data_IF_303091459010
#
_entry.id   IF_303091459010
#
_cell.length_a   1.000
_cell.length_b   1.000
_cell.length_c   1.000
_cell.angle_alpha   90.00
_cell.angle_beta   90.00
_cell.angle_gamma   90.00
#
_symmetry.space_group_name_H-M   'P 1'
#
loop_
_entity.id
_entity.type
_entity.pdbx_description
1 polymer ?
#
# COMPACT_ATOMS: atom_id res chain seq x y z
N UNK A 1 -70.90 -0.57 -31.76
CA UNK A 1 -69.74 -0.44 -32.04
C UNK A 1 -68.88 -0.18 -30.83
N UNK A 2 -68.06 -1.07 -30.03
CA UNK A 2 -67.52 -1.20 -28.72
C UNK A 2 -65.78 -0.91 -29.06
N UNK A 3 -65.49 0.85 -28.44
CA UNK A 3 -64.31 1.10 -28.44
C UNK A 3 -63.50 0.28 -26.82
N UNK A 4 -63.02 -0.89 -27.05
CA UNK A 4 -61.58 -1.57 -25.92
C UNK A 4 -61.00 -0.11 -25.54
N UNK A 5 -60.55 0.47 -24.40
CA UNK A 5 -59.52 0.91 -23.68
C UNK A 5 -58.39 -0.12 -23.34
N UNK A 6 -57.12 -0.05 -23.93
CA UNK A 6 -55.85 -0.64 -23.99
C UNK A 6 -55.25 0.15 -22.88
N UNK A 7 -55.21 -0.66 -21.61
CA UNK A 7 -54.40 0.58 -20.26
C UNK A 7 -52.90 -0.03 -20.66
N UNK A 8 -52.27 0.60 -20.81
CA UNK A 8 -50.87 0.32 -21.10
C UNK A 8 -50.62 0.63 -19.04
N UNK A 9 -50.19 -0.66 -18.63
CA UNK A 9 -49.20 -0.84 -17.50
C UNK A 9 -47.76 -0.52 -17.86
N UNK A 10 -47.42 1.01 -17.58
CA UNK A 10 -46.00 1.06 -17.42
C UNK A 10 -45.39 0.11 -15.79
N UNK A 11 -44.72 -1.06 -16.15
CA UNK A 11 -43.72 -1.28 -15.43
C UNK A 11 -42.86 -0.35 -14.72
N UNK A 12 -42.95 0.51 -14.11
CA UNK A 12 -41.55 0.88 -13.43
C UNK A 12 -40.57 -0.02 -12.43
N UNK A 13 -39.65 -0.55 -13.34
CA UNK A 13 -38.93 -1.26 -12.68
C UNK A 13 -37.46 -0.22 -11.87
N UNK A 14 -37.92 -0.66 -10.70
CA UNK A 14 -36.91 0.13 -9.65
C UNK A 14 -35.78 -0.48 -9.80
N UNK A 15 -34.90 -0.13 -10.88
CA UNK A 15 -33.52 -0.68 -10.43
C UNK A 15 -33.13 0.11 -9.28
N UNK A 16 -32.69 -1.03 -8.34
CA UNK A 16 -32.36 -0.68 -6.86
C UNK A 16 -30.46 -0.72 -7.17
N UNK A 17 -30.42 0.56 -7.28
CA UNK A 17 -28.92 1.18 -6.90
C UNK A 17 -28.22 0.97 -6.49
N UNK A 18 -28.03 -0.18 -5.91
CA UNK A 18 -27.36 -0.58 -4.64
C UNK A 18 -25.73 0.60 -4.50
N UNK A 19 -26.54 0.92 -3.19
CA UNK A 19 -25.48 2.16 -2.70
C UNK A 19 -24.85 1.08 -1.82
N UNK A 20 -22.83 0.76 -2.11
CA UNK A 20 -22.24 0.33 -1.12
C UNK A 20 -22.43 1.36 0.10
N UNK A 21 -22.97 1.45 1.14
CA UNK A 21 -22.95 1.64 2.20
C UNK A 21 -21.51 1.48 2.94
N UNK A 22 -20.99 2.30 3.45
CA UNK A 22 -19.40 2.39 4.08
C UNK A 22 -20.15 1.06 5.31
N UNK A 23 -19.25 0.43 5.50
CA UNK A 23 -19.19 -0.64 6.50
C UNK A 23 -19.16 0.07 8.12
N UNK A 24 -19.90 -0.73 8.85
CA UNK A 24 -19.87 -0.10 10.08
C UNK A 24 -18.56 -0.54 11.01
N UNK A 25 -17.52 -1.01 10.51
CA UNK A 25 -16.06 -1.09 11.09
C UNK A 25 -15.25 -0.55 10.09
N UNK A 26 -14.05 0.16 10.58
CA UNK A 26 -12.69 0.67 9.74
C UNK A 26 -11.54 -0.13 10.77
N UNK A 27 -11.05 -0.84 9.67
CA UNK A 27 -9.41 -0.86 9.66
C UNK A 27 -8.36 0.09 9.25
N UNK A 28 -6.87 -0.55 8.80
CA UNK A 28 -5.91 0.07 9.23
C UNK A 28 -5.16 -0.80 7.86
N UNK A 29 -4.50 -0.21 7.04
CA UNK A 29 -3.68 -0.29 6.16
C UNK A 29 -2.02 0.69 5.79
N UNK A 30 -1.16 0.14 6.31
CA UNK A 30 0.31 1.38 6.05
C UNK A 30 0.69 0.50 4.74
N UNK A 31 1.66 0.69 3.88
CA UNK A 31 2.30 0.39 2.39
C UNK A 31 3.38 1.26 1.77
N UNK A 32 4.37 0.79 1.61
CA UNK A 32 5.53 1.81 1.33
C UNK A 32 5.35 2.37 -0.27
N UNK A 33 5.66 3.28 -0.41
CA UNK A 33 5.30 4.09 -1.86
C UNK A 33 6.56 3.37 -2.95
N UNK A 34 7.92 2.75 -2.35
CA UNK A 34 8.62 2.55 -3.34
C UNK A 34 8.28 0.78 -3.19
N UNK A 35 8.81 0.29 -3.93
CA UNK A 35 8.37 -1.08 -4.72
C UNK A 35 10.01 -2.19 -4.51
N UNK A 36 9.80 -3.13 -4.13
CA UNK A 36 11.11 -4.23 -4.06
C UNK A 36 11.08 -5.06 -4.89
N UNK A 37 12.44 -5.32 -5.30
CA UNK A 37 12.53 -6.93 -6.23
C UNK A 37 13.70 -7.73 -5.49
N UNK A 38 13.50 -8.59 -4.18
CA UNK A 38 14.41 -8.95 -3.47
C UNK A 38 14.50 -7.87 -1.97
N UNK A 39 15.33 -8.46 -1.13
CA UNK A 39 15.63 -7.90 0.13
C UNK A 39 15.10 -8.83 1.31
N UNK A 40 15.44 -8.12 2.15
CA UNK A 40 15.18 -8.72 3.49
C UNK A 40 14.32 -7.23 4.52
N UNK A 41 13.01 -7.58 5.00
CA UNK A 41 12.15 -6.55 5.77
C UNK A 41 12.03 -7.08 7.11
N UNK A 42 12.07 -6.47 7.87
CA UNK A 42 12.11 -6.77 9.46
C UNK A 42 11.47 -5.50 9.85
N UNK A 43 10.37 -6.16 10.94
CA UNK A 43 9.48 -4.92 11.93
C UNK A 43 9.34 -5.43 13.34
N UNK A 44 9.52 -4.60 14.41
CA UNK A 44 9.28 -4.43 15.18
C UNK A 44 8.22 -4.03 15.74
N UNK A 45 6.96 -5.75 16.45
CA UNK A 45 5.85 -5.37 16.41
C UNK A 45 5.37 -6.31 17.66
N UNK A 46 3.80 -5.39 18.00
CA UNK A 46 2.97 -6.14 18.92
C UNK A 46 1.72 -6.26 17.96
N UNK A 47 1.03 -7.34 18.32
CA UNK A 47 0.25 -7.39 17.48
C UNK A 47 -1.42 -7.23 17.94
N UNK A 48 -2.20 -7.27 16.88
CA UNK A 48 -3.29 -7.36 17.87
C UNK A 48 -4.00 -9.21 18.11
N UNK A 49 -5.47 -9.06 19.27
CA UNK A 49 -5.58 -10.05 19.41
C UNK A 49 -7.15 -9.68 19.38
N UNK A 50 -7.62 -11.21 18.90
CA UNK A 50 -9.52 -10.95 19.26
C UNK A 50 -10.43 -12.03 17.91
N UNK A 51 -10.96 -12.71 18.05
CA UNK A 51 -11.67 -13.35 17.08
C UNK A 51 -12.16 -12.26 15.95
N UNK A 52 -12.20 -12.55 14.52
CA UNK A 52 -12.15 -11.91 13.67
C UNK A 52 -11.05 -11.43 13.14
N UNK A 53 -9.96 -11.30 13.80
CA UNK A 53 -8.97 -9.58 13.31
C UNK A 53 -8.08 -10.71 12.72
N UNK A 54 -7.11 -10.01 12.04
CA UNK A 54 -6.06 -10.29 11.11
C UNK A 54 -5.18 -9.24 11.09
N UNK A 55 -3.71 -9.38 11.74
CA UNK A 55 -2.74 -8.76 12.51
C UNK A 55 -2.05 -8.45 11.09
N UNK A 56 -1.01 -8.03 10.21
CA UNK A 56 -0.26 -8.73 9.50
C UNK A 56 1.20 -7.63 8.75
N UNK A 57 1.96 -8.34 7.94
CA UNK A 57 2.74 -7.46 7.60
C UNK A 57 3.39 -8.45 6.38
N UNK A 58 3.17 -7.71 5.43
CA UNK A 58 3.55 -8.62 4.42
C UNK A 58 4.02 -7.99 3.08
N UNK A 59 4.58 -8.72 2.12
CA UNK A 59 5.04 -8.35 0.71
C UNK A 59 4.01 -8.41 -0.40
N UNK A 60 3.23 -7.66 -1.06
CA UNK A 60 2.33 -7.73 -2.35
C UNK A 60 2.71 -7.07 -3.61
N UNK A 61 2.44 -7.55 -4.40
CA UNK A 61 2.43 -6.58 -6.03
C UNK A 61 1.15 -6.35 -6.40
N UNK A 62 1.19 -4.88 -6.23
CA UNK A 62 0.13 -4.06 -6.63
C UNK A 62 -1.52 -4.11 -7.78
N UNK A 63 -0.91 -5.04 -8.51
CA UNK A 63 -1.81 -5.54 -9.73
C UNK A 63 -2.26 -7.09 -8.98
N UNK A 64 -2.24 -7.51 -8.27
CA UNK A 64 -2.10 -9.09 -8.21
C UNK A 64 -3.39 -9.20 -8.26
N UNK A 65 -4.75 -8.56 -7.52
CA UNK A 65 -6.00 -8.76 -7.65
C UNK A 65 -6.94 -8.27 -9.08
N UNK A 66 -6.06 -7.63 -9.67
CA UNK A 66 -7.29 -7.64 -11.09
C UNK A 66 -7.14 -8.32 -11.86
N UNK A 67 -7.01 -9.83 -11.52
CA UNK A 67 -7.61 -10.96 -12.71
C UNK A 67 -6.75 -11.21 -14.09
N UNK A 68 -7.31 -11.69 -15.44
CA UNK A 68 -7.06 -11.38 -16.41
C UNK A 68 -5.87 -12.24 -16.76
N UNK A 69 -5.38 -13.06 -15.96
CA UNK A 69 -3.98 -14.14 -16.12
C UNK A 69 -2.92 -12.88 -15.42
N UNK A 70 -2.77 -11.50 -14.45
CA UNK A 70 -2.21 -11.23 -14.14
C UNK A 70 -1.82 -12.08 -12.76
N UNK A 71 -0.32 -11.88 -12.19
CA UNK A 71 0.36 -13.14 -11.61
C UNK A 71 -0.43 -12.53 -10.42
N UNK A 72 -0.62 -13.63 -9.30
CA UNK A 72 -0.84 -12.92 -7.85
C UNK A 72 0.58 -13.30 -6.88
N UNK A 73 1.10 -11.88 -6.53
CA UNK A 73 2.70 -12.21 -6.06
C UNK A 73 2.75 -11.53 -4.25
N UNK A 74 2.51 -12.26 -3.38
CA UNK A 74 2.01 -11.99 -1.87
C UNK A 74 2.72 -13.08 -1.21
N UNK A 75 3.36 -12.10 0.06
CA UNK A 75 4.48 -13.65 0.86
C UNK A 75 3.83 -12.88 2.44
N UNK A 76 3.56 -13.32 3.21
CA UNK A 76 2.48 -12.84 4.52
C UNK A 76 3.38 -13.72 5.72
N UNK A 77 3.16 -12.62 6.67
CA UNK A 77 3.53 -13.26 7.98
C UNK A 77 1.80 -12.37 8.55
N UNK A 78 0.90 -13.25 9.17
CA UNK A 78 -0.31 -12.98 9.55
C UNK A 78 -0.32 -13.35 10.93
N UNK A 79 -1.23 -12.82 11.72
CA UNK A 79 -1.58 -13.05 13.20
C UNK A 79 -3.02 -12.79 13.35
N UNK A 80 -3.42 -14.44 13.50
CA UNK A 80 -4.97 -14.66 13.40
C UNK A 80 -5.45 -13.83 14.70
N UNK A 81 -6.25 -13.00 15.18
CA UNK A 81 -6.85 -12.89 16.36
C UNK A 81 -6.71 -14.03 17.38
N UNK A 82 -7.96 -14.69 17.30
CA UNK A 82 -7.89 -15.66 17.63
C UNK A 82 -7.09 -16.83 18.05
N UNK A 83 -5.93 -17.01 17.72
CA UNK A 83 -4.53 -17.70 18.46
C UNK A 83 -3.63 -17.12 17.89
N UNK A 84 -3.51 -15.47 19.24
CA UNK A 84 -2.09 -14.95 18.77
C UNK A 84 -0.99 -15.89 19.76
N UNK A 85 -0.99 -17.04 20.09
CA UNK A 85 0.42 -17.87 20.53
C UNK A 85 0.92 -18.46 19.04
N UNK A 86 0.41 -18.19 18.12
CA UNK A 86 1.14 -18.37 16.71
C UNK A 86 1.19 -17.11 15.46
N UNK A 87 1.88 -17.38 14.70
CA UNK A 87 1.43 -16.66 13.37
C UNK A 87 1.53 -17.77 12.35
N UNK A 88 0.67 -17.01 11.43
CA UNK A 88 0.58 -17.74 10.03
C UNK A 88 1.69 -17.20 8.58
N UNK A 89 2.45 -17.71 8.12
CA UNK A 89 3.34 -17.53 7.43
C UNK A 89 2.49 -18.02 5.77
N UNK A 90 2.85 -17.41 5.14
CA UNK A 90 2.14 -18.16 3.64
C UNK A 90 3.06 -17.25 2.34
N UNK A 91 2.54 -18.30 1.33
CA UNK A 91 3.09 -17.31 -0.19
C UNK A 91 1.76 -17.57 -0.92
N UNK A 92 1.60 -16.55 -1.66
CA UNK A 92 0.47 -16.93 -2.46
C UNK A 92 0.79 -16.21 -3.91
N UNK A 93 0.61 -17.34 -4.53
CA UNK A 93 0.78 -17.24 -6.13
C UNK A 93 -0.34 -17.80 -7.07
N UNK A 94 -0.05 -17.45 -7.98
CA UNK A 94 -1.27 -17.80 -9.14
C UNK A 94 -1.86 -17.18 -9.93
N UNK A 95 -2.84 -16.84 -10.04
CA UNK A 95 -3.54 -15.96 -10.89
C UNK A 95 -4.53 -15.26 -9.28
N UNK A 96 -5.66 -14.13 -9.21
CA UNK A 96 -6.86 -14.01 -8.77
C UNK A 96 -8.14 -14.77 -8.98
N UNK A 97 -7.99 -16.00 -10.34
CA UNK A 97 -9.03 -16.30 -10.19
C UNK A 97 -8.77 -17.85 -9.49
N UNK A 98 -6.95 -18.12 -9.60
CA UNK A 98 -6.54 -19.54 -9.77
C UNK A 98 -5.54 -19.60 -8.47
N UNK A 99 -5.83 -19.34 -6.89
CA UNK A 99 -4.80 -18.67 -6.62
C UNK A 99 -3.38 -20.18 -5.90
N UNK A 100 -2.29 -20.07 -5.73
CA UNK A 100 -1.82 -21.17 -4.97
C UNK A 100 -0.97 -20.79 -4.02
N UNK A 101 -1.29 -21.52 -2.62
CA UNK A 101 -1.15 -21.11 -1.17
C UNK A 101 0.27 -22.07 -1.04
N UNK A 102 0.76 -21.82 0.70
CA UNK A 102 1.13 -23.00 1.22
C UNK A 102 1.39 -22.28 3.11
N UNK A 103 -0.04 -21.83 3.33
CA UNK A 103 0.56 -21.68 4.96
C UNK A 103 0.81 -22.58 5.57
N UNK A 104 2.03 -22.44 6.61
CA UNK A 104 2.39 -22.90 7.64
C UNK A 104 2.33 -21.56 9.08
N UNK A 105 1.81 -22.81 10.76
CA UNK A 105 1.68 -22.17 11.62
C UNK A 105 3.09 -22.50 12.43
N UNK A 106 3.56 -21.48 13.32
CA UNK A 106 4.48 -20.98 13.58
C UNK A 106 4.14 -20.54 15.01
N UNK A 107 4.67 -21.42 16.11
CA UNK A 107 4.31 -21.03 18.03
C UNK A 107 5.22 -19.39 18.10
N UNK A 108 4.52 -18.92 19.15
CA UNK A 108 5.18 -17.36 19.28
C UNK A 108 4.77 -17.94 20.89
N UNK A 109 6.64 -17.04 21.43
CA UNK A 109 6.03 -17.10 22.75
C UNK A 109 7.01 -16.16 23.81
N UNK A 110 6.95 -14.97 24.23
CA UNK A 110 4.97 -14.72 24.51
C UNK A 110 4.08 -14.94 23.77
N UNK A 111 2.92 -14.63 23.48
CA UNK A 111 1.85 -14.37 22.41
C UNK A 111 2.14 -13.09 22.11
N UNK A 112 1.87 -12.75 20.21
CA UNK A 112 1.64 -11.78 19.95
C UNK A 112 1.26 -10.65 20.46
N UNK A 113 0.48 -10.41 21.15
CA UNK A 113 -0.71 -9.64 21.78
C UNK A 113 0.21 -9.10 23.04
N UNK A 114 1.58 -10.15 23.28
CA UNK A 114 1.82 -9.66 25.22
C UNK A 114 2.82 -9.15 25.17
N UNK A 115 3.72 -8.86 24.27
CA UNK A 115 5.03 -8.04 24.09
C UNK A 115 5.48 -7.87 22.57
N UNK A 116 6.15 -7.28 22.17
CA UNK A 116 6.91 -7.10 20.61
C UNK A 116 7.86 -8.37 20.88
N UNK A 117 7.71 -8.88 19.16
CA UNK A 117 8.69 -9.42 18.55
C UNK A 117 9.41 -8.91 17.29
N UNK A 118 10.10 -9.19 16.96
CA UNK A 118 10.64 -8.44 15.47
C UNK A 118 10.19 -9.94 14.53
N UNK A 119 9.54 -9.82 13.35
CA UNK A 119 9.22 -10.19 12.45
C UNK A 119 10.13 -10.10 11.24
N UNK A 120 10.70 -11.33 10.76
CA UNK A 120 11.58 -11.09 9.37
C UNK A 120 11.22 -11.24 8.01
N UNK A 121 11.04 -11.20 6.74
CA UNK A 121 11.03 -11.60 5.80
C UNK A 121 12.43 -11.28 5.16
N UNK A 122 13.04 -12.34 4.04
CA UNK A 122 13.63 -12.40 3.60
C UNK A 122 13.02 -13.09 1.82
N UNK A 123 13.55 -12.30 0.93
CA UNK A 123 12.87 -12.75 -0.72
C UNK A 123 14.65 -12.55 -1.20
N UNK A 124 14.45 -13.31 -1.59
CA UNK A 124 16.18 -14.09 -2.67
C UNK A 124 15.80 -14.50 -3.76
N UNK A 125 16.36 -14.71 -5.06
CA UNK A 125 16.17 -15.34 -6.19
C UNK A 125 16.16 -16.89 -6.20
N UNK A 126 16.63 -17.23 -4.70
CA UNK A 126 16.61 -19.00 -4.19
C UNK A 126 15.75 -19.37 -3.70
N UNK A 127 15.49 -18.22 -2.52
CA UNK A 127 14.09 -18.67 -1.26
C UNK A 127 13.95 -17.41 -0.66
N UNK A 128 12.82 -17.75 -0.17
CA UNK A 128 11.68 -16.64 0.32
C UNK A 128 11.95 -17.56 2.56
N UNK A 129 12.27 -16.68 3.16
CA UNK A 129 12.36 -17.42 4.71
C UNK A 129 11.60 -16.26 5.77
N UNK A 130 11.15 -16.95 6.27
CA UNK A 130 10.38 -15.92 7.70
C UNK A 130 11.19 -15.98 8.73
N UNK A 131 11.47 -15.40 9.45
CA UNK A 131 12.21 -15.46 10.92
C UNK A 131 11.60 -14.43 11.87
N UNK A 132 11.44 -14.64 13.49
CA UNK A 132 11.31 -14.44 14.39
C UNK A 132 12.23 -14.29 15.19
N UNK A 133 12.64 -13.16 15.89
CA UNK A 133 13.43 -12.56 16.61
C UNK A 133 14.96 -13.20 16.57
N UNK A 134 15.26 -12.94 14.96
CA UNK A 134 16.23 -12.98 14.98
C UNK A 134 16.43 -14.81 14.60
N UNK A 135 15.28 -15.47 14.51
CA UNK A 135 15.39 -17.00 14.61
C UNK A 135 14.78 -17.48 13.21
N UNK A 136 15.16 -17.92 12.36
CA UNK A 136 14.84 -18.71 11.10
C UNK A 136 13.60 -19.73 11.27
N UNK A 137 11.89 -19.83 11.00
CA UNK A 137 11.28 -20.53 11.60
C UNK A 137 10.82 -21.15 10.12
N UNK A 138 11.06 -20.47 8.72
CA UNK A 138 10.37 -21.31 7.68
C UNK A 138 11.49 -20.57 6.48
N UNK A 139 11.90 -21.48 5.65
CA UNK A 139 12.44 -21.08 4.40
C UNK A 139 11.82 -22.48 3.39
N UNK A 140 11.34 -21.54 2.04
CA UNK A 140 10.54 -22.50 1.16
C UNK A 140 12.09 -21.93 0.18
N UNK A 141 12.42 -22.96 -0.46
CA UNK A 141 13.83 -22.92 -1.45
C UNK A 141 13.10 -22.93 -3.26
N UNK A 142 13.80 -22.40 -3.77
CA UNK A 142 13.63 -22.58 -5.77
C UNK A 142 13.50 -23.69 -5.66
N UNK A 143 12.37 -24.51 -6.59
CA UNK A 143 12.29 -25.96 -6.90
C UNK A 143 11.41 -26.45 -5.97
N UNK A 144 11.16 -25.33 -5.12
CA UNK A 144 9.56 -26.44 -4.27
C UNK A 144 8.65 -27.02 -5.10
N UNK A 145 7.52 -27.98 -4.58
CA UNK A 145 6.72 -28.43 -5.08
C UNK A 145 5.77 -27.63 -5.77
N UNK A 146 5.72 -26.47 -5.69
CA UNK A 146 4.51 -25.60 -5.95
C UNK A 146 5.08 -24.67 -6.89
N UNK A 147 6.58 -24.66 -7.14
CA UNK A 147 7.39 -23.25 -7.77
C UNK A 147 7.02 -22.35 -7.27
N UNK A 148 6.72 -21.85 -6.09
CA UNK A 148 6.18 -20.59 -5.31
C UNK A 148 7.43 -19.56 -5.67
N UNK A 149 8.67 -19.82 -5.33
CA UNK A 149 9.84 -18.76 -5.39
C UNK A 149 10.24 -18.29 -6.40
N UNK A 150 9.53 -19.20 -7.59
CA UNK A 150 10.08 -18.91 -8.97
C UNK A 150 8.81 -18.21 -9.46
N UNK A 151 7.98 -18.49 -9.11
CA UNK A 151 6.20 -17.47 -9.27
C UNK A 151 6.76 -15.73 -8.95
N UNK A 152 7.10 -15.70 -7.88
CA UNK A 152 7.45 -14.42 -6.99
C UNK A 152 8.13 -13.28 -8.57
N UNK A 153 7.69 -13.14 -9.31
CA UNK A 153 8.06 -12.35 -10.84
C UNK A 153 8.10 -11.05 -10.86
N UNK A 154 7.22 -10.51 -9.41
CA UNK A 154 7.05 -8.72 -10.18
C UNK A 154 7.64 -8.24 -8.79
N UNK A 155 7.69 -6.78 -8.84
CA UNK A 155 7.96 -6.46 -8.04
C UNK A 155 7.10 -6.13 -6.57
N UNK A 156 7.24 -6.00 -5.32
CA UNK A 156 6.66 -5.94 -4.38
C UNK A 156 6.56 -4.73 -3.54
N UNK A 157 5.32 -4.15 -2.94
CA UNK A 157 5.42 -3.09 -1.74
C UNK A 157 5.60 -4.16 -0.37
N UNK A 158 6.00 -3.59 1.03
CA UNK A 158 6.32 -3.83 2.12
C UNK A 158 5.04 -3.29 2.86
N UNK A 159 3.77 -4.02 3.30
CA UNK A 159 2.87 -3.36 3.52
C UNK A 159 2.60 -4.35 5.07
N UNK A 160 1.49 -3.19 6.16
CA UNK A 160 1.29 -4.02 7.40
C UNK A 160 -0.25 -3.31 6.93
N UNK A 161 -1.05 -4.28 7.88
CA UNK A 161 -2.44 -3.98 8.07
C UNK A 161 -3.21 -4.79 9.32
N UNK A 162 -4.07 -3.77 9.42
CA UNK A 162 -5.34 -5.00 11.09
C UNK A 162 -6.44 -4.54 10.02
N UNK A 163 -6.99 -5.76 9.79
CA UNK A 163 -8.64 -6.04 9.11
C UNK A 163 -9.42 -7.30 9.86
N UNK A 164 -10.43 -7.40 9.28
CA UNK A 164 -11.62 -8.14 10.13
C UNK A 164 -11.70 -9.14 8.59
N UNK A 165 -11.84 -10.51 8.42
CA UNK A 165 -12.11 -11.46 7.40
C UNK A 165 -13.59 -11.81 8.12
N UNK A 166 -14.38 -11.65 6.83
CA UNK A 166 -15.97 -12.48 6.85
C UNK A 166 -16.09 -14.01 6.93
N UNK A 167 -14.73 -14.48 7.04
CA UNK A 167 -14.36 -16.55 6.98
C UNK A 167 -14.20 -16.15 8.07
N UNK A 168 -15.59 -17.08 9.52
CA UNK A 168 -15.21 -17.26 10.88
C UNK A 168 -14.26 -18.30 10.87
N UNK A 169 -14.34 -19.21 9.64
CA UNK A 169 -13.78 -20.38 10.08
C UNK A 169 -12.07 -20.00 10.03
N UNK A 170 -11.68 -19.50 9.29
CA UNK A 170 -10.25 -18.87 9.32
C UNK A 170 -9.83 -18.32 10.61
N UNK A 171 -10.68 -16.79 10.63
CA UNK A 171 -10.53 -15.81 11.57
C UNK A 171 -11.06 -16.19 13.06
N UNK A 172 -12.05 -17.03 13.31
CA UNK A 172 -12.85 -16.79 14.70
C UNK A 172 -14.18 -16.24 14.10
N UNK A 173 -15.15 -16.47 15.23
CA UNK A 173 -16.44 -15.55 14.61
C UNK A 173 -16.26 -14.47 15.67
N UNK A 174 -16.76 -13.25 14.62
CA UNK A 174 -16.22 -11.54 14.65
C UNK A 174 -17.61 -11.29 15.98
N UNK A 175 -16.74 -10.60 16.55
CA UNK A 175 -17.13 -9.73 17.91
C UNK A 175 -16.81 -9.05 17.86
N UNK A 176 -17.85 -7.72 18.06
CA UNK A 176 -17.34 -5.99 18.27
C UNK A 176 -17.26 -5.32 19.19
N UNK A 177 -17.42 -5.93 19.95
CA UNK A 177 -17.84 -5.80 21.83
C UNK A 177 -16.17 -5.95 22.22
N UNK A 178 -15.12 -6.31 21.23
CA UNK A 178 -13.56 -5.81 21.37
C UNK A 178 -13.13 -4.63 20.79
N UNK A 179 -13.76 -3.89 19.96
CA UNK A 179 -13.29 -2.57 19.80
C UNK A 179 -13.20 -1.92 20.46
N UNK A 180 -12.17 -0.86 20.46
CA UNK A 180 -11.29 -0.76 19.65
C UNK A 180 -9.53 -2.08 19.67
N UNK A 181 -9.22 -2.16 18.59
CA UNK A 181 -8.03 -3.07 18.95
C UNK A 181 -6.61 -2.47 18.06
N UNK A 182 -5.69 -2.66 18.60
CA UNK A 182 -4.55 -1.57 17.83
C UNK A 182 -3.17 -2.77 17.64
N UNK A 183 -2.63 -2.84 16.77
CA UNK A 183 -1.48 -3.42 16.11
C UNK A 183 0.02 -2.07 16.17
N UNK A 184 1.14 -2.24 17.06
CA UNK A 184 1.77 -1.52 17.38
C UNK A 184 3.36 -2.07 16.71
N UNK A 185 3.86 -0.71 15.87
CA UNK A 185 4.65 -0.79 15.37
C UNK A 185 5.90 0.18 15.55
N UNK A 186 6.92 -0.58 16.49
CA UNK A 186 8.15 0.30 17.03
C UNK A 186 8.66 0.50 15.73
N UNK A 187 9.39 -0.24 15.16
CA UNK A 187 10.42 0.18 13.56
C UNK A 187 10.21 -1.21 12.22
N UNK A 188 10.82 -0.16 11.86
CA UNK A 188 10.64 -0.78 10.44
C UNK A 188 12.51 -0.61 9.97
N UNK A 189 13.07 -2.10 9.35
CA UNK A 189 14.14 -1.81 8.63
C UNK A 189 14.17 -2.57 7.14
N UNK A 190 14.39 -1.94 6.58
CA UNK A 190 14.89 -2.83 5.00
C UNK A 190 16.08 -2.66 4.25
N UNK A 191 16.39 -3.63 3.72
CA UNK A 191 17.66 -3.90 3.53
C UNK A 191 17.93 -4.88 1.90
N UNK A 192 18.27 -4.30 1.36
CA UNK A 192 18.69 -4.08 -0.49
C UNK A 192 19.48 -6.20 -0.24
N UNK A 193 18.80 -6.49 -1.36
CA UNK A 193 19.71 -7.96 -1.51
C UNK A 193 21.09 -7.24 -2.12
N UNK A 194 22.12 -7.52 -2.03
CA UNK A 194 23.42 -7.45 -2.37
C UNK A 194 24.12 -8.21 -2.29
N UNK A 195 24.31 -10.03 -2.85
CA UNK A 195 24.89 -11.13 -2.72
C UNK A 195 26.25 -11.01 -2.09
N UNK A 196 27.05 -11.35 -2.04
CA UNK A 196 28.32 -11.50 -1.15
C UNK A 196 28.97 -9.92 -0.60
N UNK A 197 28.10 -8.79 -0.52
CA UNK A 197 28.37 -7.20 0.02
C UNK A 197 27.65 -6.52 0.95
N UNK A 198 26.57 -7.73 1.05
CA UNK A 198 26.02 -7.06 1.99
C UNK A 198 26.66 -7.04 3.80
N UNK A 199 25.73 -6.39 4.93
CA UNK A 199 26.47 -5.88 6.29
C UNK A 199 26.72 -7.33 6.98
N UNK A 200 28.06 -7.33 7.49
CA UNK A 200 28.92 -7.80 8.46
C UNK A 200 28.77 -9.58 7.77
N UNK A 201 29.00 -9.64 6.08
CA UNK A 201 29.23 -10.61 5.44
C UNK A 201 27.80 -11.69 5.80
N UNK A 202 26.83 -10.75 5.08
CA UNK A 202 25.41 -11.56 4.67
C UNK A 202 25.30 -11.08 3.56
N UNK A 203 23.81 -11.50 2.81
CA UNK A 203 23.95 -10.59 1.48
C UNK A 203 22.83 -9.81 1.25
N UNK A 204 23.01 -8.89 2.77
CA UNK A 204 21.64 -8.23 2.79
C UNK A 204 22.43 -6.38 3.36
N UNK A 205 22.28 -5.82 2.63
CA UNK A 205 22.69 -3.82 3.11
C UNK A 205 21.65 -3.15 3.35
N UNK A 206 21.85 -2.70 4.53
CA UNK A 206 20.91 -2.00 5.51
C UNK A 206 20.71 -0.92 4.33
N UNK A 207 19.29 -0.41 3.70
CA UNK A 207 18.77 0.91 2.94
C UNK A 207 18.51 1.72 3.82
N UNK A 208 16.91 1.55 4.39
CA UNK A 208 16.57 2.48 5.91
C UNK A 208 16.25 1.61 6.42
N UNK A 209 15.74 2.47 7.96
CA UNK A 209 15.24 2.55 8.75
C UNK A 209 14.58 3.94 8.78
N UNK A 210 12.98 3.40 9.85
CA UNK A 210 11.71 3.93 10.02
C UNK A 210 11.81 3.88 11.56
N UNK A 211 11.99 4.95 12.74
CA UNK A 211 11.67 4.44 13.98
C UNK A 211 10.67 5.05 14.46
N UNK A 212 9.25 5.67 13.32
CA UNK A 212 8.31 6.00 13.44
C UNK A 212 8.49 7.52 14.55
N UNK A 213 8.70 8.43 14.47
CA UNK A 213 9.17 9.63 15.21
C UNK A 213 8.10 10.51 14.73
N UNK A 214 8.02 10.17 13.43
CA UNK A 214 6.50 10.75 13.01
C UNK A 214 6.34 10.22 11.66
N UNK A 215 5.04 10.24 10.66
CA UNK A 215 4.75 9.21 9.74
C UNK A 215 5.88 10.02 8.64
N UNK A 216 6.89 9.47 7.59
CA UNK A 216 7.07 9.61 6.49
C UNK A 216 6.23 9.78 5.32
N UNK A 217 5.77 10.88 4.97
CA UNK A 217 4.34 10.80 4.17
C UNK A 217 4.91 10.53 2.68
N UNK A 218 6.84 10.98 2.30
CA UNK A 218 7.62 10.27 1.27
C UNK A 218 7.72 8.78 0.91
N UNK A 219 7.85 8.08 1.98
CA UNK A 219 8.03 6.55 2.41
C UNK A 219 6.50 6.55 2.31
N UNK A 220 5.83 6.44 2.93
CA UNK A 220 4.61 5.49 3.33
C UNK A 220 3.30 6.26 2.79
N UNK A 221 2.33 5.28 2.29
CA UNK A 221 0.89 5.62 2.02
C UNK A 221 -0.07 4.90 2.54
N UNK A 222 -1.05 5.05 2.87
CA UNK A 222 -1.93 4.11 3.61
C UNK A 222 -3.59 4.27 2.58
N UNK A 223 -3.73 2.76 2.90
CA UNK A 223 -5.06 2.56 2.40
C UNK A 223 -6.44 3.34 2.68
N UNK A 224 -7.05 3.47 1.79
CA UNK A 224 -8.74 3.94 1.92
C UNK A 224 -9.23 3.17 0.77
N UNK A 225 -9.47 2.12 1.17
CA UNK A 225 -10.32 1.08 0.12
C UNK A 225 -10.78 -0.14 0.77
N UNK A 226 -11.86 -0.88 0.31
CA UNK A 226 -12.01 -2.40 0.82
C UNK A 226 -11.69 -3.46 -0.34
N UNK A 227 -11.49 -4.85 0.16
CA UNK A 227 -12.24 -5.77 -0.65
C UNK A 227 -13.26 -6.79 -0.60
N UNK A 228 -13.45 -7.82 -1.40
CA UNK A 228 -14.51 -8.74 -1.17
C UNK A 228 -13.77 -9.58 0.18
N UNK A 229 -14.92 -10.04 1.65
CA UNK A 229 -14.53 -10.75 2.05
C UNK A 229 -14.03 -10.21 3.17
N UNK A 230 -14.21 -8.57 3.45
CA UNK A 230 -13.23 -7.66 4.60
C UNK A 230 -14.70 -7.07 4.80
N UNK A 231 -14.46 -7.21 6.35
CA UNK A 231 -15.14 -6.89 6.77
C UNK A 231 -15.45 -5.29 7.41
N UNK A 232 -14.34 -4.46 6.91
CA UNK A 232 -13.91 -3.22 7.31
C UNK A 232 -13.77 -2.06 6.16
N UNK A 233 -13.78 -1.44 5.95
CA UNK A 233 -13.24 -0.27 4.89
C UNK A 233 -11.91 0.72 5.78
N UNK A 234 -10.84 0.43 4.96
CA UNK A 234 -9.39 0.86 5.47
C UNK A 234 -9.38 2.31 5.83
N UNK A 235 -9.17 2.87 6.49
CA UNK A 235 -9.57 4.15 6.86
C UNK A 235 -7.87 4.73 7.28
N UNK A 236 -7.38 5.53 6.56
CA UNK A 236 -5.77 6.42 7.14
C UNK A 236 -6.35 6.81 8.39
N UNK A 237 -7.74 7.23 8.98
CA UNK A 237 -7.75 8.22 10.32
C UNK A 237 -7.55 7.00 11.25
N UNK A 238 -7.44 5.52 10.86
CA UNK A 238 -6.98 4.34 11.84
C UNK A 238 -4.80 4.53 11.68
N UNK A 239 -4.51 5.63 11.07
CA UNK A 239 -3.46 4.98 10.83
C UNK A 239 -2.47 6.44 12.18
N UNK A 240 -1.83 6.10 13.19
CA UNK A 240 -1.79 6.95 13.79
C UNK A 240 0.11 7.00 14.28
N UNK A 241 0.97 7.89 14.45
CA UNK A 241 2.14 7.90 15.32
C UNK A 241 2.01 8.54 16.65
N UNK A 242 2.14 7.66 17.84
CA UNK A 242 2.13 8.36 19.01
C UNK A 242 3.55 7.39 19.91
N UNK A 243 4.33 8.54 19.99
CA UNK A 243 5.37 8.16 21.29
C UNK A 243 6.51 7.50 20.47
N UNK A 244 6.72 7.76 19.35
CA UNK A 244 7.70 6.95 18.25
C UNK A 244 7.32 5.53 17.95
N UNK A 245 6.20 5.48 17.96
CA UNK A 245 5.36 4.16 17.24
C UNK A 245 4.28 4.42 16.76
N UNK A 246 4.26 3.75 15.33
CA UNK A 246 3.04 3.81 14.27
C UNK A 246 1.81 2.78 14.87
N UNK A 247 0.94 3.17 14.70
CA UNK A 247 -0.41 2.75 15.76
C UNK A 247 -1.47 2.02 14.09
N UNK A 248 -1.74 0.70 14.23
CA UNK A 248 -2.77 0.68 12.69
C UNK A 248 -3.99 0.09 14.46
N UNK A 249 -5.13 0.99 13.71
CA UNK A 249 -6.20 0.32 14.52
C UNK A 249 -7.54 -0.01 13.58
N UNK A 250 -8.01 -1.02 14.51
CA UNK A 250 -9.61 -1.32 14.00
C UNK A 250 -10.89 -0.90 14.99
N UNK A 251 -11.22 -0.42 14.50
CA UNK A 251 -12.78 0.67 15.62
C UNK A 251 -14.01 0.36 14.54
N UNK A 252 -14.69 0.67 15.38
CA UNK A 252 -16.36 1.04 14.64
C UNK A 252 -16.13 2.64 13.87
N UNK A 253 -16.98 2.50 12.76
CA UNK A 253 -16.82 3.37 11.55
C UNK A 253 -17.38 4.92 12.51
N UNK A 254 -16.45 5.68 12.12
CA UNK A 254 -17.10 7.33 13.04
C UNK A 254 -16.49 7.28 14.25
N UNK A 255 -15.47 5.66 15.00
CA UNK A 255 -14.67 5.94 15.89
C UNK A 255 -12.98 5.91 15.68
N UNK A 256 -12.66 6.37 14.29
CA UNK A 256 -11.07 6.14 14.30
C UNK A 256 -10.00 7.20 14.93
N UNK A 257 -8.82 6.14 14.77
CA UNK A 257 -8.17 6.67 15.34
C UNK A 257 -7.36 6.33 16.63
N UNK A 258 -6.47 6.45 17.68
CA UNK A 258 -6.09 6.26 18.77
C UNK A 258 -5.36 7.24 20.12
N UNK A 259 -6.47 7.00 21.11
CA UNK A 259 -6.25 7.89 22.31
C UNK A 259 -5.90 7.37 23.24
N UNK A 260 -5.27 5.79 22.93
CA UNK A 260 -4.81 5.02 24.40
C UNK A 260 -3.52 5.21 24.65
N UNK A 261 -2.56 4.37 25.72
CA UNK A 261 -0.92 4.51 26.17
C UNK A 261 -0.53 3.33 25.12
N UNK A 262 0.79 3.98 24.33
CA UNK A 262 1.61 2.62 23.41
C UNK A 262 2.20 1.93 24.79
N UNK A 263 2.10 0.53 24.60
CA UNK A 263 3.23 -0.39 25.14
C UNK A 263 4.75 -0.52 25.05
N UNK A 264 5.00 -0.61 26.48
CA UNK A 264 6.46 -0.12 26.29
C UNK A 264 7.17 -1.73 25.69
N UNK A 265 7.86 -1.31 24.93
CA UNK A 265 8.82 -2.11 24.63
C UNK A 265 9.97 -2.67 25.03
N UNK A 266 10.46 -3.28 26.15
CA UNK A 266 11.68 -3.57 26.55
C UNK A 266 12.88 -3.55 26.37
N UNK A 267 12.84 -3.77 24.74
CA UNK A 267 13.87 -3.67 23.67
C UNK A 267 14.11 -2.62 23.79
N UNK A 268 13.44 -1.17 23.97
CA UNK A 268 13.55 -0.24 23.76
C UNK A 268 15.02 0.58 23.60
N UNK A 269 15.76 -0.54 22.81
CA UNK A 269 16.86 -0.37 21.92
C UNK A 269 16.83 1.03 20.62
N UNK A 270 16.92 2.18 20.59
CA UNK A 270 16.52 2.66 19.25
C UNK A 270 17.77 2.11 18.27
N UNK A 271 17.26 1.91 16.82
CA UNK A 271 17.88 1.28 16.04
C UNK A 271 19.45 2.33 15.48
N UNK A 272 20.38 1.52 15.98
CA UNK A 272 21.44 2.20 15.33
C UNK A 272 21.41 2.64 14.35
N UNK A 273 21.03 4.07 13.99
CA UNK A 273 20.96 5.07 12.81
C UNK A 273 22.96 4.25 12.37
N UNK A 274 23.15 4.23 11.09
CA UNK A 274 24.19 4.48 10.62
C UNK A 274 25.17 5.69 10.89
N UNK A 275 25.95 5.62 11.52
CA UNK A 275 26.35 7.16 11.89
C UNK A 275 27.46 7.35 10.62
N UNK A 276 26.71 8.16 10.11
CA UNK A 276 27.85 9.14 8.99
C UNK A 276 29.25 9.48 9.25
N UNK A 277 29.99 8.39 9.27
CA UNK A 277 31.47 8.77 9.74
C UNK A 277 31.99 9.94 8.86
N UNK A 278 31.71 10.78 8.55
CA UNK A 278 32.24 12.04 7.98
C UNK A 278 33.83 12.35 8.47
N UNK A 279 34.72 11.86 8.10
CA UNK A 279 36.04 11.62 8.51
C UNK A 279 36.23 13.74 8.21
N UNK A 280 36.31 14.27 9.75
CA UNK A 280 37.19 15.49 9.74
C UNK A 280 38.52 15.37 9.37
N UNK A 281 38.76 15.68 8.01
CA UNK A 281 40.22 16.05 7.63
C UNK A 281 40.38 17.40 7.89
N UNK A 282 41.03 18.08 8.70
CA UNK A 282 41.29 19.47 9.00
C UNK A 282 42.39 19.98 8.88
N UNK A 283 42.73 21.00 7.11
CA UNK A 283 43.65 21.89 7.16
C UNK A 283 42.79 22.65 6.39
N UNK A 284 43.26 23.88 7.06
CA UNK A 284 43.26 25.50 6.56
C UNK A 284 44.11 25.72 5.61
N UNK A 285 43.65 26.60 4.19
CA UNK A 285 43.92 27.95 4.06
C UNK A 285 43.06 28.48 2.60
N UNK A 286 43.32 29.49 3.57
CA UNK A 286 42.58 30.63 2.45
C UNK A 286 43.53 31.82 2.05
N UNK A 287 43.27 32.57 1.27
CA UNK A 287 42.55 32.95 0.41
C UNK A 287 43.03 33.22 -0.91
N UNK A 288 42.13 33.59 -1.97
CA UNK A 288 42.09 34.83 -2.86
C UNK A 288 40.93 35.07 -4.26
N UNK A 289 40.37 36.13 -4.18
CA UNK A 289 39.89 36.83 -4.97
C UNK A 289 39.67 36.43 -6.42
N UNK A 290 38.71 36.07 -6.66
CA UNK A 290 38.39 37.26 -8.57
C UNK A 290 37.47 36.45 -9.13
N UNK A 291 36.45 37.97 -9.62
CA UNK A 291 35.44 38.25 -10.47
C UNK A 291 35.53 37.58 -12.16
N UNK A 292 34.64 36.80 -12.80
CA UNK A 292 34.27 37.12 -13.98
C UNK A 292 33.05 36.59 -14.39
N UNK A 293 31.85 36.78 -14.94
CA UNK A 293 30.84 36.45 -16.23
C UNK A 293 31.05 36.77 -17.17
N UNK A 294 30.98 36.11 -18.21
CA UNK A 294 29.82 35.47 -18.44
C UNK A 294 29.93 34.67 -20.50
N UNK A 295 29.46 33.46 -20.27
CA UNK A 295 28.32 33.02 -21.50
C UNK A 295 28.00 31.89 -21.71
N UNK A 296 27.26 31.43 -22.13
CA UNK A 296 26.12 30.82 -23.22
C UNK A 296 27.18 29.66 -23.92
N UNK A 297 26.76 28.41 -23.71
CA UNK A 297 25.98 27.19 -24.61
C UNK A 297 25.63 26.41 -24.09
N UNK A 298 24.18 26.17 -25.00
CA UNK A 298 23.74 24.68 -25.15
C UNK A 298 24.14 23.24 -24.94
N UNK A 299 22.93 22.85 -24.62
CA UNK A 299 23.04 21.41 -24.95
C UNK A 299 23.06 19.97 -23.83
N UNK A 300 21.65 19.53 -23.65
CA UNK A 300 22.13 18.17 -24.02
C UNK A 300 20.31 17.46 -22.93
N UNK A 301 19.52 17.16 -23.10
CA UNK A 301 18.20 16.50 -22.51
C UNK A 301 18.44 15.55 -21.77
N UNK A 302 18.64 16.08 -20.15
CA UNK A 302 18.42 14.66 -19.07
C UNK A 302 17.18 14.11 -19.29
N UNK A 303 17.37 13.10 -19.24
CA UNK A 303 16.15 11.73 -19.60
C UNK A 303 15.55 11.77 -18.01
N UNK A 304 15.12 12.57 -17.17
CA UNK A 304 14.67 12.66 -16.34
C UNK A 304 13.29 12.34 -16.53
N UNK A 305 12.52 11.22 -16.01
CA UNK A 305 10.79 10.61 -16.04
C UNK A 305 10.23 11.71 -14.74
N UNK A 306 9.96 12.83 -14.93
CA UNK A 306 9.41 13.38 -13.96
C UNK A 306 7.65 13.38 -13.79
N UNK A 307 7.58 12.30 -12.80
CA UNK A 307 6.60 11.86 -12.39
C UNK A 307 5.99 13.09 -11.65
N UNK A 308 5.33 14.11 -11.97
CA UNK A 308 4.97 15.15 -11.24
C UNK A 308 3.83 14.45 -10.46
N UNK A 309 3.87 13.99 -9.32
CA UNK A 309 2.94 14.18 -8.22
C UNK A 309 2.36 15.68 -7.86
N UNK A 310 1.14 15.91 -8.13
CA UNK A 310 0.81 17.52 -7.42
C UNK A 310 0.32 16.50 -6.31
N UNK A 311 0.56 16.97 -4.80
CA UNK A 311 -0.09 17.29 -3.90
C UNK A 311 -0.25 18.61 -4.02
N UNK A 312 -1.94 18.78 -3.81
CA UNK A 312 -2.71 19.92 -3.13
C UNK A 312 -3.63 19.54 -2.35
N UNK A 313 -3.29 20.10 -1.03
CA UNK A 313 -4.63 19.91 0.44
C UNK A 313 -5.84 20.66 -0.44
N UNK A 314 -6.79 19.38 -0.64
CA UNK A 314 -8.41 20.38 -1.09
C UNK A 314 -8.94 20.19 -2.09
N UNK A 315 -8.01 19.36 -3.33
CA UNK A 315 -9.16 19.14 -4.32
C UNK A 315 -10.14 17.96 -4.68
N UNK A 316 -11.41 17.93 -5.03
CA UNK A 316 -11.41 16.69 -5.21
C UNK A 316 -11.76 15.70 -5.59
N UNK A 317 -10.23 15.80 -6.44
CA UNK A 317 -10.02 14.86 -7.19
C UNK A 317 -8.49 14.22 -7.18
N UNK A 318 -8.12 13.13 -6.71
CA UNK A 318 -6.83 12.75 -7.14
C UNK A 318 -6.29 11.66 -8.14
N UNK A 319 -5.31 11.70 -8.53
CA UNK A 319 -5.09 11.58 -10.08
C UNK A 319 -3.58 10.91 -9.95
N UNK A 320 -2.89 9.57 -10.42
CA UNK A 320 -1.88 8.98 -11.13
C UNK A 320 -1.94 8.78 -12.69
N UNK A 321 -0.94 9.23 -13.04
CA UNK A 321 -0.98 9.01 -15.00
C UNK A 321 0.04 7.92 -14.87
N UNK A 322 -0.59 6.74 -14.95
CA UNK A 322 0.75 5.91 -15.69
C UNK A 322 0.72 5.80 -17.22
N UNK A 323 1.33 5.20 -17.67
CA UNK A 323 1.62 5.14 -18.86
C UNK A 323 0.81 5.15 -20.20
N UNK A 324 -0.34 4.27 -19.68
CA UNK A 324 -1.44 3.63 -20.27
C UNK A 324 -3.01 3.92 -19.68
N UNK A 325 -2.78 3.92 -18.51
CA UNK A 325 -4.06 4.79 -18.15
C UNK A 325 -3.88 5.88 -16.91
N UNK A 326 -4.87 6.68 -16.64
CA UNK A 326 -5.51 7.68 -15.69
C UNK A 326 -6.20 6.67 -14.73
N UNK A 327 -5.43 6.82 -12.95
CA UNK A 327 -6.36 6.82 -11.88
C UNK A 327 -7.06 7.90 -11.81
N UNK A 328 -8.62 7.93 -11.67
CA UNK A 328 -9.47 9.10 -11.40
C UNK A 328 -10.10 8.75 -9.68
N UNK A 329 -10.07 9.00 -9.28
CA UNK A 329 -10.19 9.20 -7.79
C UNK A 329 -11.32 9.74 -7.07
N UNK A 330 -12.80 9.29 -6.95
CA UNK A 330 -13.50 9.86 -7.08
C UNK A 330 -14.08 10.25 -5.17
N UNK A 331 -13.66 11.09 -4.54
CA UNK A 331 -14.01 11.09 -3.28
C UNK A 331 -15.41 11.56 -2.64
N UNK A 332 -16.28 11.77 -3.77
CA UNK A 332 -17.61 12.74 -3.75
C UNK A 332 -18.92 11.83 -4.83
N UNK A 333 -19.58 11.25 -4.75
CA UNK A 333 -20.26 10.75 -6.35
C UNK A 333 -20.98 11.74 -6.80
N UNK A 334 -20.90 11.81 -8.14
CA UNK A 334 -21.71 12.71 -8.72
C UNK A 334 -20.93 12.88 -10.61
N UNK A 335 -21.57 13.60 -11.22
CA UNK A 335 -21.34 14.11 -12.89
C UNK A 335 -19.89 14.55 -12.39
N UNK A 336 -19.31 13.85 -13.19
CA UNK A 336 -17.82 14.27 -14.11
C UNK A 336 -17.65 14.16 -15.27
N UNK A 337 -17.29 15.42 -15.80
CA UNK A 337 -17.05 15.76 -17.03
C UNK A 337 -15.78 15.39 -16.99
N UNK A 338 -14.86 14.95 -17.92
CA UNK A 338 -13.72 14.70 -18.10
C UNK A 338 -13.10 15.26 -19.58
N UNK A 339 -12.09 16.05 -20.56
CA UNK A 339 -11.98 15.84 -21.61
C UNK A 339 -10.27 16.20 -22.09
N UNK A 340 -9.77 15.18 -22.52
CA UNK A 340 -8.50 15.13 -22.75
C UNK A 340 -8.16 15.74 -24.31
N UNK A 341 -7.28 16.97 -23.95
CA UNK A 341 -7.10 18.05 -25.90
C UNK A 341 -5.26 17.97 -25.52
N UNK A 342 -4.97 17.48 -26.71
CA UNK A 342 -3.77 18.02 -26.95
C UNK A 342 -3.12 19.19 -27.13
N UNK A 343 -1.98 19.36 -27.34
CA UNK A 343 -1.33 20.53 -27.32
C UNK A 343 -1.17 21.27 -28.26
N UNK A 344 -2.65 21.67 -29.25
CA UNK A 344 -3.05 22.17 -30.18
C UNK A 344 -4.65 22.92 -29.83
N UNK A 345 -4.87 21.74 -28.79
CA UNK A 345 -6.40 22.33 -27.64
C UNK A 345 -7.52 21.77 -28.82
N UNK A 346 -6.99 20.32 -29.31
CA UNK A 346 -7.54 19.75 -29.94
C UNK A 346 -8.49 18.53 -28.60
N UNK A 347 -10.05 18.22 -28.65
CA UNK A 347 -10.57 17.32 -28.06
C UNK A 347 -10.01 15.95 -28.49
N UNK A 348 -9.04 14.53 -27.36
CA UNK A 348 -8.75 13.66 -28.03
C UNK A 348 -9.93 12.62 -27.48
N UNK A 349 -10.28 12.94 -26.36
CA UNK A 349 -10.61 11.84 -25.41
C UNK A 349 -12.21 12.60 -24.97
N UNK A 350 -13.38 12.55 -24.17
CA UNK A 350 -14.20 12.68 -23.66
C UNK A 350 -15.30 12.25 -22.92
N UNK A 351 -15.34 12.13 -21.79
CA UNK A 351 -16.62 11.32 -21.08
C UNK A 351 -17.14 12.42 -20.19
N UNK A 352 -18.26 12.05 -19.62
CA UNK A 352 -19.20 12.45 -18.71
C UNK A 352 -20.12 11.79 -18.74
N UNK A 353 -20.31 11.40 -17.31
CA UNK A 353 -21.29 10.48 -16.64
C UNK A 353 -21.45 10.55 -14.89
N UNK A 354 -22.40 10.60 -14.82
CA UNK A 354 -22.02 9.96 -12.99
C UNK A 354 -21.25 9.31 -12.47
N UNK A 355 -20.29 9.22 -11.71
CA UNK A 355 -19.16 8.33 -10.95
C UNK A 355 -19.80 8.08 -9.19
N UNK A 356 -19.73 7.08 -9.28
CA UNK A 356 -19.70 6.70 -7.74
C UNK A 356 -18.47 7.24 -6.80
N UNK A 357 -18.88 6.94 -5.55
CA UNK A 357 -17.39 7.39 -4.80
C UNK A 357 -16.12 6.26 -5.20
N UNK A 358 -14.98 6.64 -5.65
CA UNK A 358 -14.14 5.25 -5.96
C UNK A 358 -13.57 5.41 -6.88
N UNK A 359 -12.32 4.78 -7.34
CA UNK A 359 -11.05 4.64 -7.93
C UNK A 359 -11.70 4.03 -9.18
N UNK A 360 -11.01 4.80 -10.73
CA UNK A 360 -11.66 4.29 -11.82
C UNK A 360 -10.18 4.81 -13.12
N UNK A 361 -10.07 4.11 -13.84
CA UNK A 361 -8.88 3.92 -14.69
C UNK A 361 -9.57 4.26 -15.85
N UNK A 362 -9.05 5.11 -16.31
CA UNK A 362 -9.14 5.58 -17.24
C UNK A 362 -8.17 5.38 -18.81
N UNK A 363 -8.32 4.65 -19.61
CA UNK A 363 -7.30 3.72 -20.50
C UNK A 363 -7.26 5.27 -21.47
N UNK A 364 -6.00 5.08 -21.87
CA UNK A 364 -4.94 5.89 -22.88
C UNK A 364 -4.64 5.28 -24.06
N UNK A 365 -4.72 3.84 -24.14
CA UNK A 365 -4.23 3.63 -25.20
C UNK A 365 -4.63 4.17 -26.26
N UNK A 366 -5.76 4.72 -26.53
CA UNK A 366 -6.33 5.11 -28.07
C UNK A 366 -5.66 6.54 -28.16
N UNK A 367 -4.57 7.38 -27.36
CA UNK A 367 -4.19 8.58 -27.74
C UNK A 367 -2.35 8.23 -28.12
N UNK A 368 -2.52 8.69 -29.45
CA UNK A 368 -1.09 8.64 -29.98
C UNK A 368 0.32 9.24 -29.16
N UNK A 369 0.82 9.00 -28.93
CA UNK A 369 2.76 9.31 -28.18
C UNK A 369 2.34 11.04 -28.41
N UNK A 370 2.40 12.25 -27.31
CA UNK A 370 2.58 13.44 -27.60
C UNK A 370 1.94 13.89 -26.03
N UNK A 371 1.68 15.05 -25.92
CA UNK A 371 1.76 16.29 -25.17
C UNK A 371 0.39 16.48 -24.60
N UNK A 372 -0.66 16.33 -23.46
CA UNK A 372 -2.04 16.02 -23.41
C UNK A 372 -2.21 17.27 -22.41
N UNK A 373 -3.53 17.70 -22.07
CA UNK A 373 -4.18 18.31 -20.72
C UNK A 373 -5.50 17.62 -20.34
N UNK A 374 -5.15 17.16 -19.45
CA UNK A 374 -6.79 16.62 -18.80
C UNK A 374 -7.57 17.41 -18.07
N UNK A 375 -8.62 17.83 -18.39
CA UNK A 375 -9.52 18.79 -17.70
C UNK A 375 -10.57 18.01 -17.55
N UNK A 376 -10.95 17.93 -15.91
CA UNK A 376 -11.90 17.26 -14.81
C UNK A 376 -12.54 18.26 -14.51
N UNK A 377 -14.00 18.23 -14.57
CA UNK A 377 -14.72 19.06 -14.49
C UNK A 377 -16.44 18.72 -13.23
N UNK A 378 -16.31 18.93 -11.66
CA UNK A 378 -16.67 18.08 -11.32
C UNK A 378 -18.02 19.51 -9.89
N UNK A 379 -19.07 19.62 -9.93
CA UNK A 379 -19.81 20.29 -9.38
C UNK A 379 -19.39 22.30 -9.59
N UNK A 380 -19.16 22.31 -10.46
CA UNK A 380 -18.81 23.70 -11.16
C UNK A 380 -16.76 23.78 -11.05
N UNK A 381 -16.20 23.24 -10.51
CA UNK A 381 -15.02 23.21 -10.22
C UNK A 381 -13.81 22.52 -11.70
N UNK A 382 -12.98 23.19 -12.17
CA UNK A 382 -12.52 22.55 -13.39
C UNK A 382 -10.85 22.21 -12.82
N UNK A 383 -10.44 21.14 -12.89
CA UNK A 383 -9.09 21.08 -12.61
C UNK A 383 -8.28 20.48 -13.91
N UNK A 384 -7.07 20.77 -14.32
CA UNK A 384 -6.32 21.03 -15.70
C UNK A 384 -5.01 20.18 -14.95
N UNK A 385 -4.44 19.23 -15.40
CA UNK A 385 -3.42 18.49 -15.63
C UNK A 385 -2.49 18.13 -16.98
N UNK A 386 -1.49 18.77 -17.10
CA UNK A 386 -0.32 18.39 -18.67
C UNK A 386 0.26 16.96 -17.82
N UNK A 387 -0.06 15.96 -19.21
CA UNK A 387 0.56 14.99 -19.24
C UNK A 387 1.50 14.43 -20.44
N UNK A 388 2.45 13.88 -20.50
CA UNK A 388 3.19 12.96 -21.61
C UNK A 388 2.96 12.39 -22.00
N UNK A 389 2.32 11.55 -23.07
CA UNK A 389 2.06 10.00 -23.24
C UNK A 389 3.43 9.65 -24.39
N UNK A 390 4.56 8.71 -23.73
CA UNK A 390 5.12 8.20 -24.60
C UNK A 390 4.83 6.76 -25.31
#
# INVERSE_FOLDING_TARGET
>A
MNLKQMTVAAAISALAVGQSLAKDYSGAELYTKEIFHYGKFEARMQMASGNGLVSSMFLYHNDSYMGGGEPWVEVDIEILGKSPGSFQSNIISGTAEAKVTSEEHHNLNPAADQGYHTYGLEWTPDYISWQIDGQEVRRTKKGDAKNQVEAMIKDQGLRFNLWSSEEAAWVGAWNDGILPRHQYINWVKVYDYTPGQGDNGTDFKLKWVDDFEKLDRKRWAMGDWTFDGNRVDMSPDNVTVKDGTLILSITKSGQEGFDGQVPVDPQNSTPETPKDTVSKDTTVTKPDTSVTKPDTSAGNPDTSTNIISISESAAPFRFDIQNKAVLLNVPKAGFIKLEIVNAKGKVQMKTSKNYDIGSYLISLESLPSGQYFMNIQQNGKTKSVKFVKQ
#
